data_IF_226777722422
#
_entry.id   IF_226777722422
#
_cell.length_a   1.000
_cell.length_b   1.000
_cell.length_c   1.000
_cell.angle_alpha   90.00
_cell.angle_beta   90.00
_cell.angle_gamma   90.00
#
_symmetry.space_group_name_H-M   'P 1'
#
loop_
_entity.id
_entity.type
_entity.pdbx_description
1 polymer ?
#
# COMPACT_ATOMS: atom_id res chain seq x y z
N UNK A 1 -10.86 -2.99 16.29
CA UNK A 1 -10.22 -3.09 14.52
C UNK A 1 -8.76 -3.18 14.22
N UNK A 2 -8.33 -4.05 13.64
CA UNK A 2 -6.95 -3.82 12.95
C UNK A 2 -6.77 -2.33 12.16
N UNK A 3 -5.52 -2.37 12.16
CA UNK A 3 -5.28 -0.87 10.79
C UNK A 3 -4.02 -1.00 10.70
N UNK A 4 -3.38 -0.76 9.63
CA UNK A 4 -2.37 -0.86 9.09
C UNK A 4 -2.23 1.16 8.97
N UNK A 5 -1.12 1.34 10.16
CA UNK A 5 -0.40 2.81 9.86
C UNK A 5 -1.69 3.56 9.71
N UNK A 6 -3.16 3.79 10.75
CA UNK A 6 -3.96 4.05 10.71
C UNK A 6 -5.17 3.82 9.33
N UNK A 7 -4.74 3.36 8.58
CA UNK A 7 -5.42 2.56 7.56
C UNK A 7 -6.40 1.57 7.66
N UNK A 8 -7.77 1.56 7.37
CA UNK A 8 -8.29 0.68 7.63
C UNK A 8 -8.25 -0.44 6.72
N UNK A 9 -8.40 -2.12 7.63
CA UNK A 9 -7.84 -3.69 6.82
C UNK A 9 -9.19 -4.25 6.55
N UNK A 10 -10.82 -3.36 6.59
CA UNK A 10 -11.75 -3.93 5.31
C UNK A 10 -11.39 -3.68 3.94
N UNK A 11 -11.85 -5.31 3.32
CA UNK A 11 -10.95 -5.68 2.12
C UNK A 11 -11.54 -4.74 1.35
N UNK A 12 -12.65 -4.10 1.14
CA UNK A 12 -13.20 -3.55 -0.03
C UNK A 12 -11.92 -2.05 -0.04
N UNK A 13 -11.88 -1.19 1.07
CA UNK A 13 -11.09 0.03 1.26
C UNK A 13 -9.52 -0.36 0.86
N UNK A 14 -9.41 -1.49 1.37
CA UNK A 14 -7.86 -1.68 1.57
C UNK A 14 -7.58 -2.28 0.57
N UNK A 15 -8.23 -2.67 -0.64
CA UNK A 15 -7.77 -3.47 -1.87
C UNK A 15 -7.49 -2.15 -2.64
N UNK A 16 -8.33 -0.89 -2.44
CA UNK A 16 -8.73 0.00 -3.37
C UNK A 16 -7.71 1.44 -2.76
N UNK A 17 -7.46 0.89 -1.88
CA UNK A 17 -6.25 1.81 -1.51
C UNK A 17 -4.57 1.93 -1.37
N UNK A 18 -4.63 0.39 -1.91
CA UNK A 18 -3.59 -0.41 -2.23
C UNK A 18 -2.89 -0.16 -3.54
N UNK A 19 -4.00 0.02 -4.36
CA UNK A 19 -4.39 0.50 -5.85
C UNK A 19 -4.00 1.40 -5.90
N UNK A 20 -4.73 2.54 -5.27
CA UNK A 20 -3.90 4.51 -5.09
C UNK A 20 -2.85 3.96 -5.31
N UNK A 21 -1.84 3.36 -4.34
CA UNK A 21 -0.66 3.67 -3.32
C UNK A 21 0.43 3.16 -4.71
N UNK A 22 -0.32 2.02 -5.68
CA UNK A 22 0.72 1.09 -6.30
C UNK A 22 0.70 2.68 -7.85
N UNK A 23 -0.55 2.75 -8.06
CA UNK A 23 -0.73 4.09 -8.82
C UNK A 23 -0.19 4.84 -8.86
N UNK A 24 -0.15 5.39 -7.51
CA UNK A 24 0.77 6.48 -6.81
C UNK A 24 2.22 6.44 -7.16
N UNK A 25 2.81 5.48 -6.76
CA UNK A 25 3.99 4.97 -6.55
C UNK A 25 5.04 5.08 -8.11
N UNK A 26 4.14 4.47 -8.52
CA UNK A 26 4.47 4.64 -10.64
C UNK A 26 4.24 5.76 -10.87
N UNK A 27 3.69 6.70 -11.03
CA UNK A 27 3.37 8.18 -11.25
C UNK A 27 4.57 8.88 -10.98
N UNK A 28 5.15 8.50 -9.54
CA UNK A 28 6.03 9.40 -8.73
C UNK A 28 7.22 8.69 -9.15
N UNK A 29 7.34 7.49 -9.96
CA UNK A 29 9.16 7.14 -10.17
C UNK A 29 9.30 7.39 -11.78
N UNK A 30 7.84 7.63 -12.38
CA UNK A 30 7.86 8.00 -14.14
C UNK A 30 8.51 9.77 -14.20
N UNK A 31 7.71 10.63 -13.46
CA UNK A 31 7.89 11.72 -13.03
C UNK A 31 8.93 12.18 -12.15
N UNK A 32 9.55 11.40 -11.41
CA UNK A 32 10.62 11.93 -10.86
C UNK A 32 12.09 11.79 -11.39
N UNK A 33 12.32 12.79 -12.25
CA UNK A 33 13.36 12.30 -14.00
C UNK A 33 14.81 12.74 -12.87
N UNK A 34 15.02 13.82 -12.29
CA UNK A 34 16.22 14.36 -12.19
C UNK A 34 16.69 13.75 -10.81
N UNK A 35 16.02 13.88 -9.73
CA UNK A 35 16.63 14.35 -8.38
C UNK A 35 17.07 13.07 -7.91
N UNK A 36 16.75 11.77 -8.76
CA UNK A 36 16.75 10.17 -8.45
C UNK A 36 15.84 10.12 -6.98
N UNK A 37 14.86 11.15 -6.61
CA UNK A 37 14.21 10.71 -5.12
C UNK A 37 13.57 9.21 -5.09
N UNK A 38 13.86 8.04 -4.00
CA UNK A 38 13.31 6.75 -3.86
C UNK A 38 11.96 6.81 -3.18
N UNK A 39 11.00 8.28 -3.65
CA UNK A 39 9.96 8.49 -3.17
C UNK A 39 8.82 7.12 -3.76
N UNK A 40 8.60 7.10 -4.79
CA UNK A 40 8.25 6.29 -5.46
C UNK A 40 8.52 4.68 -5.38
N UNK A 41 9.47 4.40 -5.01
CA UNK A 41 9.93 3.20 -4.06
C UNK A 41 9.67 3.03 -3.02
N UNK A 42 9.31 4.07 -1.70
CA UNK A 42 8.75 3.90 -0.97
C UNK A 42 7.38 3.64 -0.88
N UNK A 43 6.68 4.49 -1.43
CA UNK A 43 5.37 4.07 -1.91
C UNK A 43 4.74 2.75 -2.01
N UNK A 44 5.75 2.34 -2.94
CA UNK A 44 5.57 0.80 -3.98
C UNK A 44 5.62 -0.52 -2.49
N UNK A 45 7.18 0.53 -1.74
CA UNK A 45 7.08 -0.92 -0.02
C UNK A 45 6.22 -0.60 0.46
N UNK A 46 5.35 0.40 0.94
CA UNK A 46 4.13 0.99 1.94
C UNK A 46 3.40 0.04 1.24
N UNK A 47 2.59 -0.49 -0.06
CA UNK A 47 1.68 -1.07 -0.70
C UNK A 47 1.88 -2.47 -0.35
N UNK A 48 3.20 -3.02 -0.33
CA UNK A 48 3.66 -3.88 -0.34
C UNK A 48 3.01 -4.60 0.92
N UNK A 49 3.53 -3.45 1.85
CA UNK A 49 3.38 -3.61 3.33
C UNK A 49 1.91 -3.73 3.71
N UNK A 50 1.22 -3.25 3.30
CA UNK A 50 -0.35 -2.88 3.55
C UNK A 50 -1.18 -4.10 2.43
N UNK A 51 -0.67 -5.07 1.39
CA UNK A 51 -1.21 -6.17 1.48
C UNK A 51 -0.42 -7.15 2.58
N UNK A 52 0.13 -7.21 2.51
CA UNK A 52 0.60 -8.05 3.40
C UNK A 52 -0.47 -8.24 4.87
N UNK A 53 -0.04 -6.99 5.68
CA UNK A 53 -1.38 -6.63 6.64
C UNK A 53 -2.64 -7.07 6.08
N UNK A 54 -2.87 -6.43 4.91
CA UNK A 54 -4.61 -6.95 5.04
C UNK A 54 -5.00 -8.05 4.64
N UNK A 55 -4.04 -8.89 4.30
CA UNK A 55 -3.70 -10.33 3.91
C UNK A 55 -3.96 -11.26 5.34
N UNK A 56 -3.02 -11.09 6.42
CA UNK A 56 -2.58 -11.95 7.37
C UNK A 56 -4.07 -11.09 8.31
N UNK A 57 -4.46 -10.20 8.05
CA UNK A 57 -6.20 -9.68 8.93
C UNK A 57 -6.83 -10.83 8.80
N UNK A 58 -6.92 -10.89 7.48
CA UNK A 58 -8.00 -11.65 6.38
C UNK A 58 -7.94 -13.30 7.21
N UNK A 59 -6.20 -13.25 6.99
CA UNK A 59 -6.31 -15.26 6.94
C UNK A 59 -6.22 -15.49 8.94
N UNK A 60 -6.33 -14.46 10.17
CA UNK A 60 -6.57 -14.47 11.10
C UNK A 60 -8.32 -14.50 11.64
N UNK A 61 -9.04 -13.39 10.51
CA UNK A 61 -10.87 -13.25 10.82
C UNK A 61 -11.48 -14.97 10.07
N UNK A 62 -10.67 -15.67 9.57
CA UNK A 62 -11.04 -17.30 8.78
C UNK A 62 -10.72 -18.30 9.88
N UNK A 63 -10.27 -17.90 10.98
CA UNK A 63 -9.81 -18.60 12.15
C UNK A 63 -11.40 -18.85 12.99
#
# INVERSE_FOLDING_TARGET
>A
MKTFKGLTLEPETAFYQIAVMIEAGLIISVTDGEDHSDLGDCILILAKQYAEAAHANEMENRK
#
